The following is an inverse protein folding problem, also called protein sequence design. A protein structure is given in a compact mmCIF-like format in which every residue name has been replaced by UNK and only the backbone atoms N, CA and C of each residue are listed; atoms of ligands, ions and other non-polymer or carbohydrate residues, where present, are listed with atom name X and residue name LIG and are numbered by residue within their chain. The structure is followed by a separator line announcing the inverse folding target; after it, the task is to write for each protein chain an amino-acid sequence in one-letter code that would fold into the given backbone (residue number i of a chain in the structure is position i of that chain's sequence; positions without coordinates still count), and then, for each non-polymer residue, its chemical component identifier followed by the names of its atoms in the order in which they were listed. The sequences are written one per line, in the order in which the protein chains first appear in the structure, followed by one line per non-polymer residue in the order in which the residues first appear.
data_IF_260895327999
#
_entry.id   IF_260895327999
#
_cell.length_a   1.000
_cell.length_b   1.000
_cell.length_c   1.000
_cell.angle_alpha   90.00
_cell.angle_beta   90.00
_cell.angle_gamma   90.00
#
_symmetry.space_group_name_H-M   'P 1'
#
loop_
_entity.id
_entity.type
_entity.pdbx_description
1 polymer ?
#
# COMPACT_ATOMS: atom_id res chain seq x y z
N UNK A 1 0.64 52.52 -22.38
CA UNK A 1 -0.22 51.90 -21.16
C UNK A 1 -1.20 50.55 -21.52
N UNK A 2 -1.04 49.19 -22.01
CA UNK A 2 -2.03 48.53 -22.75
C UNK A 2 -2.36 48.00 -21.02
N UNK A 3 -3.78 47.92 -20.92
CA UNK A 3 -4.94 47.43 -19.50
C UNK A 3 -4.69 45.76 -19.53
N UNK A 4 -4.08 45.41 -19.02
CA UNK A 4 -4.33 43.73 -18.94
C UNK A 4 -5.71 43.29 -18.69
N UNK A 5 -6.98 43.04 -19.19
CA UNK A 5 -8.23 42.53 -18.49
C UNK A 5 -7.96 41.29 -17.43
N UNK A 6 -7.93 41.47 -16.40
CA UNK A 6 -8.14 40.56 -15.58
C UNK A 6 -9.62 40.17 -15.14
N UNK A 7 -10.22 38.65 -16.22
CA UNK A 7 -10.80 38.26 -16.16
C UNK A 7 -11.00 37.27 -14.89
N UNK A 8 -11.70 37.66 -14.10
CA UNK A 8 -12.20 36.68 -12.68
C UNK A 8 -12.45 35.74 -13.23
N UNK A 9 -12.74 34.42 -12.27
CA UNK A 9 -13.39 33.40 -12.35
C UNK A 9 -14.76 33.81 -12.22
N UNK A 10 -15.82 32.80 -12.26
CA UNK A 10 -17.55 33.07 -12.37
C UNK A 10 -17.65 31.82 -11.27
N UNK A 11 -18.73 32.39 -10.17
CA UNK A 11 -19.00 31.10 -9.06
C UNK A 11 -19.52 30.19 -10.01
N UNK A 12 -20.05 30.29 -10.72
CA UNK A 12 -20.92 28.96 -11.62
C UNK A 12 -20.05 27.90 -12.19
N UNK A 13 -18.47 28.49 -12.76
CA UNK A 13 -17.63 27.37 -13.06
C UNK A 13 -16.93 26.88 -11.82
N UNK A 14 -16.80 27.74 -10.89
CA UNK A 14 -16.35 26.74 -9.44
C UNK A 14 -17.36 25.87 -8.96
N UNK A 15 -18.52 25.86 -8.84
CA UNK A 15 -19.78 25.22 -8.64
C UNK A 15 -19.56 24.19 -9.04
N UNK A 16 -19.70 24.08 -10.19
CA UNK A 16 -19.63 22.88 -11.37
C UNK A 16 -18.90 21.96 -11.35
N UNK A 17 -17.33 22.74 -11.26
CA UNK A 17 -15.97 21.57 -11.00
C UNK A 17 -16.68 21.17 -9.36
N UNK A 18 -16.65 22.11 -8.68
CA UNK A 18 -16.62 20.64 -7.35
C UNK A 18 -17.64 19.40 -7.42
N UNK A 19 -19.31 19.58 -7.79
CA UNK A 19 -19.65 18.69 -8.46
C UNK A 19 -19.12 17.94 -9.09
N UNK A 20 -18.47 18.00 -10.27
CA UNK A 20 -18.03 16.78 -10.82
C UNK A 20 -16.63 15.99 -10.09
N UNK A 21 -15.69 16.75 -8.93
CA UNK A 21 -14.90 16.26 -8.26
C UNK A 21 -15.43 15.42 -7.28
N UNK A 22 -16.72 15.81 -6.63
CA UNK A 22 -17.42 15.20 -5.73
C UNK A 22 -17.99 14.32 -6.11
N UNK A 23 -18.51 13.89 -7.71
CA UNK A 23 -18.89 12.39 -7.96
C UNK A 23 -18.16 12.09 -8.52
N UNK A 24 -16.59 12.04 -8.52
CA UNK A 24 -15.75 11.44 -9.08
C UNK A 24 -15.12 10.59 -7.84
N UNK A 25 -14.70 11.70 -6.94
CA UNK A 25 -14.24 11.68 -4.94
C UNK A 25 -15.06 10.11 -4.67
N UNK A 26 -16.40 10.55 -4.57
CA UNK A 26 -17.42 9.30 -4.18
C UNK A 26 -17.13 8.05 -4.96
N UNK A 27 -17.03 7.92 -6.16
CA UNK A 27 -16.66 6.48 -7.04
C UNK A 27 -15.37 6.27 -6.64
N UNK A 28 -14.57 6.94 -6.45
CA UNK A 28 -12.60 6.52 -6.13
C UNK A 28 -12.69 6.55 -4.93
N UNK A 29 -13.06 6.80 -3.92
CA UNK A 29 -12.53 6.67 -2.48
C UNK A 29 -12.80 5.29 -2.55
N UNK A 30 -14.30 4.71 -2.45
CA UNK A 30 -14.36 2.83 -2.27
C UNK A 30 -13.84 2.41 -2.73
N UNK A 31 -13.50 2.34 -4.03
CA UNK A 31 -12.34 1.57 -5.21
C UNK A 31 -10.90 1.67 -4.58
N UNK A 32 -10.97 2.74 -4.18
CA UNK A 32 -8.92 2.66 -3.64
C UNK A 32 -8.99 2.25 -2.10
N UNK A 33 -10.33 2.13 -1.55
CA UNK A 33 -10.41 1.14 -0.21
C UNK A 33 -10.38 -0.22 -0.57
N UNK A 34 -11.27 -0.30 -1.46
CA UNK A 34 -10.62 -1.76 -1.84
C UNK A 34 -9.69 -2.51 -2.48
N UNK A 35 -9.02 -1.93 -3.09
CA UNK A 35 -7.28 -1.63 -4.12
C UNK A 35 -6.54 -1.91 -2.09
N UNK A 36 -6.96 -1.30 -1.58
CA UNK A 36 -5.75 -0.79 -0.45
C UNK A 36 -5.76 -2.24 0.16
N UNK A 37 -6.95 -3.04 0.67
CA UNK A 37 -7.08 -4.12 1.84
C UNK A 37 -6.52 -5.12 1.05
N UNK A 38 -7.03 -5.26 -0.60
CA UNK A 38 -6.34 -6.45 -1.26
C UNK A 38 -5.07 -6.61 -1.28
N UNK A 39 -4.17 -5.41 -1.51
CA UNK A 39 -2.67 -5.02 -1.73
C UNK A 39 -2.34 -5.24 -0.24
N UNK A 40 -3.24 -5.48 0.84
CA UNK A 40 -2.86 -5.56 2.42
C UNK A 40 -2.67 -7.13 2.60
N UNK A 41 -3.93 -7.98 2.28
CA UNK A 41 -4.12 -9.27 2.16
C UNK A 41 -2.85 -9.65 1.19
N UNK A 42 -2.80 -9.25 -0.05
CA UNK A 42 -1.52 -9.97 -0.62
C UNK A 42 -0.12 -9.98 -0.15
N UNK A 43 0.11 -8.62 0.36
CA UNK A 43 1.24 -8.54 1.28
C UNK A 43 1.27 -9.43 2.30
N UNK A 44 0.54 -9.67 3.11
CA UNK A 44 0.77 -10.55 4.30
C UNK A 44 0.82 -11.85 3.93
N UNK A 45 0.37 -12.22 2.71
CA UNK A 45 0.19 -14.05 2.02
C UNK A 45 1.46 -13.87 1.82
N UNK A 46 2.29 -13.06 1.15
CA UNK A 46 3.53 -13.09 0.62
C UNK A 46 4.60 -13.07 1.95
N UNK A 47 4.55 -12.01 3.25
CA UNK A 47 4.85 -12.15 4.25
C UNK A 47 5.11 -13.94 4.69
N UNK A 48 4.09 -14.25 5.03
CA UNK A 48 3.72 -15.60 5.15
C UNK A 48 4.84 -16.63 4.60
N UNK A 49 4.85 -16.46 3.23
CA UNK A 49 4.94 -17.35 2.10
C UNK A 49 7.19 -17.37 2.21
N UNK A 50 7.39 -16.57 2.80
CA UNK A 50 8.56 -15.78 2.53
C UNK A 50 8.89 -16.54 4.22
N UNK A 51 8.56 -16.10 5.27
CA UNK A 51 8.63 -16.97 6.44
C UNK A 51 8.57 -18.46 6.64
N UNK A 52 7.83 -19.12 5.85
CA UNK A 52 7.39 -20.38 5.97
C UNK A 52 8.65 -20.89 5.09
N UNK A 53 9.36 -20.78 4.00
CA UNK A 53 10.50 -20.70 2.99
C UNK A 53 12.25 -20.58 4.26
N UNK A 54 11.72 -19.57 4.83
CA UNK A 54 12.80 -19.45 5.61
C UNK A 54 12.76 -20.31 6.76
N UNK A 55 11.70 -20.81 7.38
CA UNK A 55 11.35 -21.90 8.60
C UNK A 55 12.11 -23.11 7.63
N UNK A 56 11.31 -23.48 6.75
CA UNK A 56 12.13 -25.25 6.16
C UNK A 56 13.52 -24.67 5.55
N UNK A 57 14.31 -23.73 5.54
CA UNK A 57 15.66 -23.61 5.23
C UNK A 57 16.32 -23.31 6.34
N UNK A 58 16.01 -22.98 7.63
CA UNK A 58 16.26 -23.21 9.05
C UNK A 58 16.11 -24.57 9.82
N UNK A 59 15.17 -25.36 9.40
CA UNK A 59 14.88 -26.56 9.70
C UNK A 59 16.05 -27.24 9.33
N UNK A 60 16.13 -27.17 7.62
CA UNK A 60 17.21 -28.17 7.30
C UNK A 60 18.83 -27.82 7.45
N UNK A 61 19.14 -26.77 7.88
CA UNK A 61 20.20 -26.68 9.02
C UNK A 61 20.68 -27.03 10.09
N UNK A 62 19.64 -26.61 10.73
CA UNK A 62 20.13 -27.03 11.82
C UNK A 62 19.15 -28.03 13.02
N UNK A 63 18.38 -28.75 11.66
CA UNK A 63 17.99 -29.58 12.72
C UNK A 63 16.96 -29.63 13.58
N UNK A 64 15.71 -28.72 13.40
CA UNK A 64 14.81 -28.16 14.62
C UNK A 64 13.61 -28.28 13.94
N UNK A 65 12.66 -28.42 14.98
CA UNK A 65 11.37 -28.82 15.01
C UNK A 65 10.59 -27.46 14.94
N UNK A 66 11.46 -26.37 15.58
CA UNK A 66 10.86 -24.78 16.09
C UNK A 66 12.19 -23.63 15.38
N UNK A 67 11.54 -22.68 14.90
CA UNK A 67 12.17 -21.48 14.54
C UNK A 67 11.19 -20.22 15.47
N UNK A 68 12.47 -19.30 15.95
CA UNK A 68 11.66 -18.17 16.84
C UNK A 68 12.05 -17.03 15.14
N UNK A 69 11.01 -15.95 15.88
CA UNK A 69 10.57 -14.66 14.63
C UNK A 69 11.96 -14.22 14.57
N UNK A 70 12.74 -13.86 15.25
CA UNK A 70 14.11 -13.41 15.65
C UNK A 70 15.08 -14.45 15.01
N UNK A 71 15.17 -15.80 14.72
CA UNK A 71 15.95 -16.64 13.53
C UNK A 71 15.26 -16.35 12.37
N UNK A 72 14.40 -16.26 11.91
CA UNK A 72 14.10 -15.94 10.52
C UNK A 72 14.21 -14.68 9.82
N UNK A 73 13.54 -13.35 10.65
CA UNK A 73 13.72 -12.57 10.32
C UNK A 73 15.10 -11.46 10.57
N UNK A 74 15.76 -10.80 10.06
CA UNK A 74 16.37 -10.15 10.33
C UNK A 74 17.45 -9.76 9.66
N UNK A 75 18.45 -8.63 9.20
CA UNK A 75 19.30 -7.75 8.13
C UNK A 75 20.02 -9.27 8.11
N UNK A 76 20.80 -9.95 8.91
CA UNK A 76 21.59 -10.95 8.25
C UNK A 76 21.02 -12.86 8.47
N UNK A 77 19.20 -12.52 8.74
CA UNK A 77 18.65 -13.69 8.59
C UNK A 77 17.96 -14.50 6.94
N UNK A 78 17.36 -15.03 7.08
CA UNK A 78 16.38 -15.61 5.76
C UNK A 78 15.62 -14.74 5.05
N UNK A 79 14.80 -14.18 6.18
CA UNK A 79 13.94 -12.60 5.41
C UNK A 79 14.95 -11.34 6.02
N UNK A 80 15.20 -10.58 4.92
CA UNK A 80 15.86 -9.12 5.60
C UNK A 80 14.98 -8.22 6.07
N UNK A 81 13.85 -8.21 5.49
CA UNK A 81 12.59 -7.23 6.27
C UNK A 81 11.31 -7.85 5.58
N UNK A 82 9.92 -8.29 6.69
CA UNK A 82 8.96 -7.85 5.92
C UNK A 82 8.18 -7.12 5.19
N UNK A 83 7.12 -6.70 4.53
CA UNK A 83 6.57 -6.10 3.72
C UNK A 83 5.74 -5.13 4.62
N UNK A 84 6.03 -4.34 5.39
CA UNK A 84 4.62 -3.61 6.10
C UNK A 84 3.65 -2.50 5.17
N UNK A 85 3.01 -2.90 4.97
CA UNK A 85 2.19 -2.25 3.82
C UNK A 85 0.56 -1.47 4.52
#
# INVERSE_FOLDING_TARGET
MQTKNTKGFTLVEIMIVVVIIGLLAAMAIPAFQKVRVASQDKAVLNNARQMAAAADQYYLENGATSANSSSLVGATNYVKALNTV
#
